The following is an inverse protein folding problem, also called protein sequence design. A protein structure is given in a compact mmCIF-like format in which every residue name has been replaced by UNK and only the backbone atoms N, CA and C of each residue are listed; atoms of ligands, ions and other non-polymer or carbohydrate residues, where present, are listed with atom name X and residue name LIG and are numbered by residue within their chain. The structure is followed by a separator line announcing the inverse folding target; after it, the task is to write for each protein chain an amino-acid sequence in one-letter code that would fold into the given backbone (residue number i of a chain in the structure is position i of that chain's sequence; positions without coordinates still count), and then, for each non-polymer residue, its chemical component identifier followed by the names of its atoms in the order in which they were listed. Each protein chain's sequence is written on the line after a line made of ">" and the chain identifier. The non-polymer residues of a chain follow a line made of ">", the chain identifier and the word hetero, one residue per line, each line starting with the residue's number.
data_IF_760826569610
#
_entry.id   IF_760826569610
#
_cell.length_a   1.000
_cell.length_b   1.000
_cell.length_c   1.000
_cell.angle_alpha   90.00
_cell.angle_beta   90.00
_cell.angle_gamma   90.00
#
_symmetry.space_group_name_H-M   'P 1'
#
loop_
_entity.id
_entity.type
_entity.pdbx_description
1 polymer ?
#
# COMPACT_ATOMS: atom_id res chain seq x y z
N UNK A 1 16.55 -13.19 17.33
CA UNK A 1 15.06 -13.18 18.44
C UNK A 1 14.52 -12.54 17.38
N UNK A 2 12.97 -12.80 16.75
CA UNK A 2 12.08 -11.52 15.94
C UNK A 2 12.18 -10.33 16.71
N UNK A 3 12.08 -9.52 15.22
CA UNK A 3 11.68 -7.61 15.78
C UNK A 3 10.24 -7.52 16.07
N UNK A 4 10.53 -6.84 17.30
CA UNK A 4 8.94 -6.05 17.58
C UNK A 4 8.26 -5.75 16.26
N UNK A 5 7.04 -5.97 16.45
CA UNK A 5 6.28 -5.43 15.31
C UNK A 5 5.37 -4.11 15.61
N UNK A 6 5.47 -3.14 15.25
CA UNK A 6 4.91 -1.50 15.50
C UNK A 6 3.71 -1.80 14.26
N UNK A 7 2.49 -1.45 15.10
CA UNK A 7 1.12 -1.00 14.00
C UNK A 7 1.03 0.03 14.11
N UNK A 8 0.85 1.05 13.41
CA UNK A 8 0.71 2.48 13.02
C UNK A 8 -0.56 2.54 12.43
N UNK A 9 -1.58 3.22 12.83
CA UNK A 9 -2.79 3.48 11.70
C UNK A 9 -2.76 4.77 10.80
N UNK A 10 -2.97 5.03 9.67
CA UNK A 10 -3.27 5.90 8.67
C UNK A 10 -4.59 6.38 8.38
N UNK A 11 -5.29 6.96 9.18
CA UNK A 11 -7.08 7.15 9.15
C UNK A 11 -7.49 8.03 8.14
N UNK A 12 -6.66 8.17 6.68
CA UNK A 12 -7.19 9.05 5.43
C UNK A 12 -7.73 8.31 4.69
N UNK A 13 -8.96 9.07 4.08
CA UNK A 13 -9.43 8.80 2.64
C UNK A 13 -9.38 9.89 1.85
N UNK A 14 -8.36 10.81 2.59
CA UNK A 14 -8.58 12.39 1.84
C UNK A 14 -8.20 12.07 0.23
N UNK A 15 -7.02 11.39 -0.10
CA UNK A 15 -6.56 10.67 -1.56
C UNK A 15 -7.35 10.06 -2.11
N UNK A 16 -8.31 9.33 -1.84
CA UNK A 16 -9.39 8.28 -2.36
C UNK A 16 -10.76 9.08 -3.24
N UNK A 17 -11.82 8.55 -3.75
CA UNK A 17 -12.78 9.12 -4.40
C UNK A 17 -13.68 9.48 -3.41
N UNK A 18 -13.85 8.75 -2.27
CA UNK A 18 -14.86 9.47 -1.36
C UNK A 18 -14.34 8.85 0.39
N UNK A 19 -15.23 9.08 0.92
CA UNK A 19 -15.10 9.11 2.56
C UNK A 19 -15.06 7.01 2.76
N UNK A 20 -14.60 6.37 3.49
CA UNK A 20 -15.02 5.21 3.76
C UNK A 20 -13.26 4.13 4.73
N UNK A 21 -12.21 4.31 3.70
CA UNK A 21 -11.63 3.79 3.96
C UNK A 21 -10.21 4.54 4.98
N UNK A 22 -10.56 5.60 5.80
CA UNK A 22 -10.26 6.13 6.59
C UNK A 22 -10.45 5.45 7.86
N UNK A 23 -11.61 4.67 8.14
CA UNK A 23 -12.47 3.74 9.43
C UNK A 23 -11.32 2.32 9.04
N UNK A 24 -10.61 2.12 8.33
CA UNK A 24 -9.78 0.74 8.21
C UNK A 24 -8.85 0.39 9.47
N UNK A 25 -8.54 1.36 9.50
CA UNK A 25 -7.30 1.11 10.99
C UNK A 25 -8.24 0.84 12.14
N UNK A 26 -9.38 1.38 12.53
CA UNK A 26 -10.29 1.14 13.75
C UNK A 26 -10.89 -0.44 13.71
N UNK A 27 -11.34 -0.25 12.02
CA UNK A 27 -12.05 -1.23 11.87
C UNK A 27 -11.35 -2.84 12.07
N UNK A 28 -10.28 -2.82 11.95
CA UNK A 28 -8.93 -3.78 11.72
C UNK A 28 -8.70 -4.02 13.33
N UNK A 29 -9.03 -2.96 14.25
CA UNK A 29 -8.42 -3.01 15.64
C UNK A 29 -9.58 -3.79 16.07
N UNK A 30 -10.28 -3.16 16.15
CA UNK A 30 -12.25 -3.57 16.77
C UNK A 30 -12.17 -5.23 16.19
N UNK A 31 -11.66 -5.73 15.29
CA UNK A 31 -11.61 -6.97 14.38
C UNK A 31 -10.91 -8.61 15.30
N UNK A 32 -9.96 -7.44 15.94
CA UNK A 32 -9.29 -8.19 16.94
C UNK A 32 -7.91 -8.38 16.39
N UNK A 33 -6.97 -7.50 15.42
CA UNK A 33 -5.73 -7.85 15.10
C UNK A 33 -4.91 -7.72 15.95
N UNK A 34 -4.79 -7.43 16.65
CA UNK A 34 -3.75 -6.38 17.41
C UNK A 34 -3.30 -8.07 18.37
N UNK A 35 -4.54 -8.34 19.29
CA UNK A 35 -4.51 -9.35 20.26
C UNK A 35 -4.43 -10.79 19.13
N UNK A 36 -4.65 -10.97 17.91
CA UNK A 36 -4.65 -11.93 16.93
C UNK A 36 -2.74 -12.21 16.82
N UNK A 37 -2.31 -11.03 16.47
CA UNK A 37 -0.98 -10.70 15.99
C UNK A 37 0.29 -11.70 17.51
N UNK A 38 -0.60 -10.60 18.48
CA UNK A 38 0.02 -11.17 19.97
C UNK A 38 0.03 -12.61 19.93
N UNK A 39 -1.01 -13.33 20.01
CA UNK A 39 -1.22 -14.46 19.99
C UNK A 39 -0.42 -15.48 19.42
N UNK A 40 -0.49 -15.09 18.14
CA UNK A 40 0.78 -15.70 17.23
C UNK A 40 2.09 -15.53 17.54
N UNK A 41 2.44 -14.87 18.51
CA UNK A 41 3.52 -14.45 18.85
C UNK A 41 4.91 -13.59 18.89
N UNK A 42 3.88 -12.73 17.98
CA UNK A 42 4.66 -11.16 17.57
C UNK A 42 4.56 -10.39 18.89
N UNK A 43 5.62 -9.70 19.17
CA UNK A 43 6.06 -8.48 20.50
C UNK A 43 5.17 -7.41 19.48
N UNK A 44 4.04 -7.23 19.73
CA UNK A 44 3.24 -6.19 19.06
C UNK A 44 3.30 -5.02 20.05
N UNK A 45 3.33 -3.31 19.22
CA UNK A 45 3.33 -2.54 20.10
C UNK A 45 2.38 -1.58 19.21
N UNK A 46 1.13 -1.42 19.68
CA UNK A 46 0.51 -0.39 18.31
C UNK A 46 0.24 0.96 19.14
N UNK A 47 1.21 1.84 18.05
CA UNK A 47 1.66 2.81 18.37
C UNK A 47 0.38 4.00 18.03
N UNK A 48 -1.14 3.81 17.80
CA UNK A 48 -2.40 4.37 17.70
C UNK A 48 -2.31 4.91 16.15
N UNK A 49 -2.95 5.63 15.63
CA UNK A 49 -3.20 6.80 14.75
C UNK A 49 -2.45 7.63 14.88
N UNK A 50 -2.15 8.41 13.08
CA UNK A 50 -1.81 9.75 12.91
C UNK A 50 -3.11 10.33 12.56
N UNK A 51 -2.66 11.55 11.96
CA UNK A 51 -4.17 12.58 11.79
C UNK A 51 -5.33 11.96 10.96
N UNK A 52 -6.41 11.94 11.74
CA UNK A 52 -7.87 11.67 10.56
C UNK A 52 -7.81 12.52 9.39
N UNK A 53 -8.00 12.21 8.41
CA UNK A 53 -7.94 12.65 7.39
C UNK A 53 -9.23 12.35 6.47
N UNK A 54 -10.00 12.68 6.98
CA UNK A 54 -12.02 12.62 5.92
C UNK A 54 -11.79 13.17 4.42
N UNK A 55 -12.02 12.48 3.56
CA UNK A 55 -12.31 13.08 2.31
C UNK A 55 -13.51 13.86 1.92
N UNK A 56 -13.27 15.10 1.38
CA UNK A 56 -14.03 16.51 1.58
C UNK A 56 -14.35 17.12 -0.34
N UNK A 57 -15.58 17.29 -0.91
CA UNK A 57 -15.14 17.54 -1.95
C UNK A 57 -14.53 18.88 -2.12
N UNK A 58 -13.77 19.23 -2.50
CA UNK A 58 -12.77 20.20 -3.50
C UNK A 58 -13.39 20.76 -4.65
N UNK A 59 -14.12 21.51 -4.79
CA UNK A 59 -14.45 22.67 -6.13
C UNK A 59 -13.24 23.20 -6.63
N UNK A 60 -12.39 24.09 -5.89
CA UNK A 60 -11.69 24.72 -6.65
C UNK A 60 -10.16 23.85 -7.22
N UNK A 61 -9.74 22.62 -6.28
CA UNK A 61 -8.74 21.47 -6.66
C UNK A 61 -9.32 20.24 -7.28
N UNK A 62 -10.38 20.59 -8.68
CA UNK A 62 -11.28 19.62 -8.95
C UNK A 62 -9.81 18.13 -9.41
N UNK A 63 -8.83 17.99 -9.79
CA UNK A 63 -8.27 17.16 -10.80
C UNK A 63 -6.98 16.42 -9.41
N UNK A 64 -6.95 17.16 -7.89
CA UNK A 64 -6.20 17.05 -6.85
C UNK A 64 -6.85 17.26 -5.41
N UNK A 65 -7.54 16.24 -5.85
CA UNK A 65 -8.29 16.51 -4.43
C UNK A 65 -8.06 16.38 -2.89
N UNK A 66 -8.19 17.45 -1.96
CA UNK A 66 -7.80 17.50 -0.91
C UNK A 66 -6.10 17.07 -0.41
N UNK A 67 -5.45 17.99 -1.50
CA UNK A 67 -4.06 17.77 -1.26
C UNK A 67 -3.05 18.16 -0.29
N UNK A 68 -3.76 19.48 0.29
CA UNK A 68 -2.90 19.60 1.73
C UNK A 68 -2.89 18.23 3.10
N UNK A 69 -4.37 17.49 3.02
CA UNK A 69 -4.64 16.54 3.71
C UNK A 69 -4.00 15.53 3.58
N UNK A 70 -3.63 14.93 2.62
CA UNK A 70 -2.82 14.27 1.51
C UNK A 70 -1.27 14.15 2.11
N UNK A 71 -0.52 15.49 1.86
CA UNK A 71 0.61 15.87 2.61
C UNK A 71 0.68 15.84 3.82
N UNK A 72 -0.50 16.20 5.10
CA UNK A 72 -0.43 16.08 5.88
C UNK A 72 -0.32 14.63 6.39
N UNK A 73 -1.19 13.97 5.90
CA UNK A 73 -1.04 11.78 6.20
C UNK A 73 0.38 11.90 5.72
N UNK A 74 1.13 11.67 4.73
CA UNK A 74 2.02 11.46 4.53
C UNK A 74 3.46 11.50 5.07
N UNK A 75 3.28 12.93 5.96
CA UNK A 75 4.49 13.52 6.32
C UNK A 75 3.95 12.42 7.75
N UNK A 76 2.82 12.50 8.36
CA UNK A 76 2.79 11.54 9.29
C UNK A 76 3.26 10.39 9.51
N UNK A 77 2.67 9.44 8.31
CA UNK A 77 3.19 8.09 8.35
C UNK A 77 4.67 8.24 8.25
N UNK A 78 5.54 8.78 7.56
CA UNK A 78 7.14 8.82 7.98
C UNK A 78 7.64 9.38 8.90
N UNK A 79 6.83 9.76 9.40
CA UNK A 79 7.43 10.46 11.00
C UNK A 79 7.30 9.10 11.70
N UNK A 80 5.87 8.48 11.76
CA UNK A 80 5.77 7.27 12.99
C UNK A 80 6.48 6.22 12.16
N UNK A 81 6.37 5.59 10.95
CA UNK A 81 7.04 4.64 10.41
C UNK A 81 8.14 5.03 10.89
N UNK A 82 9.23 6.08 10.63
CA UNK A 82 10.64 6.32 10.54
C UNK A 82 11.04 6.18 12.09
N UNK A 83 10.36 6.38 13.28
CA UNK A 83 10.48 6.86 14.52
C UNK A 83 10.18 5.04 14.82
N UNK A 84 9.67 4.16 14.06
CA UNK A 84 9.45 2.74 14.82
C UNK A 84 10.78 2.15 13.97
N UNK A 85 11.27 2.41 12.79
CA UNK A 85 12.73 2.24 12.10
C UNK A 85 13.87 1.97 12.81
N UNK A 86 13.67 3.48 13.17
CA UNK A 86 15.26 3.57 14.22
C UNK A 86 15.46 3.09 15.59
N UNK A 87 14.13 2.57 16.18
CA UNK A 87 14.00 1.36 17.56
C UNK A 87 14.46 -0.01 16.86
N UNK A 88 14.58 -0.46 15.53
CA UNK A 88 14.95 -1.45 14.99
C UNK A 88 13.66 -2.27 14.29
N UNK A 89 12.46 -1.96 14.90
CA UNK A 89 11.12 -2.68 14.91
C UNK A 89 10.81 -2.70 13.50
N UNK A 90 10.37 -3.68 12.82
CA UNK A 90 9.62 -4.24 11.67
C UNK A 90 7.73 -3.38 11.86
N UNK A 91 7.06 -2.95 10.73
CA UNK A 91 6.44 -2.28 11.13
C UNK A 91 4.86 -2.44 10.04
N UNK A 92 4.03 -2.34 10.71
CA UNK A 92 2.77 -3.07 10.00
C UNK A 92 2.03 -1.05 10.11
N UNK A 93 1.85 -0.88 8.72
CA UNK A 93 0.85 0.58 8.83
C UNK A 93 -0.28 0.03 7.90
N UNK A 94 -1.67 0.03 8.57
CA UNK A 94 -3.03 0.31 8.58
C UNK A 94 -3.60 1.74 8.02
N UNK A 95 -3.24 1.39 6.68
CA UNK A 95 -3.41 2.31 5.70
C UNK A 95 -5.22 2.85 5.74
N UNK A 96 -5.50 3.73 4.97
CA UNK A 96 -6.97 4.23 4.17
C UNK A 96 -6.34 4.08 2.74
N UNK A 97 -6.25 5.38 2.11
CA UNK A 97 -5.60 4.82 0.74
C UNK A 97 -4.40 4.78 0.24
N UNK A 98 -3.92 4.51 -0.95
CA UNK A 98 -2.68 3.74 -1.36
C UNK A 98 -1.77 5.04 -0.95
N UNK A 99 -2.01 6.28 -0.98
CA UNK A 99 -0.62 7.34 -0.91
C UNK A 99 0.13 7.16 0.48
N UNK A 100 -0.42 6.24 1.32
CA UNK A 100 0.76 5.56 2.49
C UNK A 100 1.86 5.18 2.49
N UNK A 101 1.99 4.69 0.74
CA UNK A 101 3.08 4.02 0.24
C UNK A 101 4.56 4.99 0.43
N UNK A 102 3.79 6.28 -0.17
CA UNK A 102 4.68 7.10 -0.26
C UNK A 102 5.38 8.02 1.17
N UNK A 103 4.44 8.18 1.96
CA UNK A 103 5.28 7.92 3.68
C UNK A 103 5.93 6.99 4.30
N UNK A 104 5.37 5.65 4.27
CA UNK A 104 6.46 4.48 4.16
C UNK A 104 8.28 4.93 3.41
N UNK A 105 7.58 4.73 1.85
CA UNK A 105 9.15 4.89 1.52
C UNK A 105 9.86 6.33 1.65
N UNK A 106 9.50 7.31 1.78
CA UNK A 106 9.93 8.79 2.58
C UNK A 106 10.89 8.11 3.48
N UNK A 107 10.15 7.53 4.89
CA UNK A 107 10.67 6.77 6.07
C UNK A 107 12.14 5.91 5.95
N UNK A 108 11.14 5.07 4.57
CA UNK A 108 12.45 4.08 5.08
C UNK A 108 13.58 4.30 3.52
N UNK A 109 13.37 5.49 2.64
CA UNK A 109 14.70 5.71 2.11
C UNK A 109 15.46 6.84 2.54
N UNK A 110 15.10 7.64 3.30
CA UNK A 110 16.26 8.15 4.10
C UNK A 110 16.99 7.82 5.09
N UNK A 111 16.43 6.39 5.64
CA UNK A 111 17.40 5.34 6.03
C UNK A 111 18.21 4.28 5.40
N UNK A 112 17.69 4.06 4.51
CA UNK A 112 18.59 3.28 3.28
C UNK A 112 17.90 3.56 1.86
N UNK A 113 19.40 4.29 1.01
CA UNK A 113 18.67 4.87 -0.30
C UNK A 113 18.71 3.61 -0.78
N UNK A 114 19.11 2.49 -0.76
CA UNK A 114 18.97 1.38 -1.53
C UNK A 114 18.02 0.40 -1.14
N UNK A 115 16.86 1.05 -0.75
CA UNK A 115 15.59 0.33 -0.38
C UNK A 115 14.60 -0.07 -1.70
N UNK A 116 14.11 -1.08 -1.65
CA UNK A 116 13.13 -1.12 -2.55
C UNK A 116 11.53 -1.91 -1.99
N UNK A 117 10.50 -1.70 -2.95
CA UNK A 117 9.18 -0.76 -2.73
C UNK A 117 8.95 -2.45 -3.64
N UNK A 118 8.21 -3.60 -3.07
CA UNK A 118 7.25 -4.08 -3.62
C UNK A 118 5.80 -4.04 -3.61
N UNK A 119 5.18 -3.57 -4.63
CA UNK A 119 3.96 -2.47 -4.82
C UNK A 119 2.75 -3.64 -5.54
N UNK A 120 2.28 -4.15 -4.76
CA UNK A 120 1.14 -5.71 -4.40
C UNK A 120 -0.07 -4.64 -5.20
N UNK A 121 -0.59 -4.35 -6.33
CA UNK A 121 -1.88 -3.67 -6.58
C UNK A 121 -2.45 -3.90 -8.47
N UNK A 122 -3.79 -3.95 -8.62
CA UNK A 122 -4.16 -3.63 -9.76
C UNK A 122 -3.71 -2.83 -10.88
N UNK A 123 -3.15 -1.47 -9.95
CA UNK A 123 -2.92 -0.35 -10.50
C UNK A 123 -1.92 -0.17 -11.05
N UNK A 124 -1.62 0.96 -11.89
CA UNK A 124 0.02 1.24 -12.09
C UNK A 124 0.01 2.61 -10.48
N UNK A 125 -0.86 3.57 -10.40
CA UNK A 125 -1.25 4.58 -9.84
C UNK A 125 -0.07 5.54 -10.37
N UNK A 126 0.10 5.74 -11.65
CA UNK A 126 0.74 6.36 -12.95
C UNK A 126 0.23 7.44 -13.23
N UNK A 127 -0.60 7.68 -13.10
CA UNK A 127 -1.79 8.76 -13.42
C UNK A 127 -1.08 10.44 -12.98
N UNK A 128 -1.62 11.69 -13.63
CA UNK A 128 -1.22 12.76 -13.04
C UNK A 128 -2.51 13.63 -12.88
N UNK A 129 -2.88 14.77 -11.98
CA UNK A 129 -3.81 15.76 -12.44
C UNK A 129 -3.91 16.35 -13.75
N UNK A 130 -3.17 15.76 -15.20
CA UNK A 130 -3.17 16.18 -16.32
C UNK A 130 -3.67 14.63 -16.83
N UNK A 131 -3.81 14.00 -16.92
CA UNK A 131 -3.90 12.71 -17.78
C UNK A 131 -5.23 11.89 -17.20
N UNK A 132 -5.60 12.52 -15.88
CA UNK A 132 -6.81 11.61 -15.64
C UNK A 132 -8.29 12.68 -15.25
N UNK A 133 -9.65 12.53 -15.20
CA UNK A 133 -10.37 13.51 -14.81
C UNK A 133 -10.85 13.43 -13.09
N UNK A 134 -10.61 11.89 -12.72
CA UNK A 134 -11.17 11.73 -11.34
C UNK A 134 -10.64 12.41 -10.51
N UNK A 135 -9.32 12.87 -10.13
CA UNK A 135 -8.86 13.66 -8.91
C UNK A 135 -8.48 13.06 -7.99
N UNK A 136 -8.89 11.98 -7.51
CA UNK A 136 -8.71 11.01 -6.54
C UNK A 136 -6.71 10.60 -6.68
N UNK A 137 -5.83 11.15 -5.76
CA UNK A 137 -4.46 11.37 -5.51
C UNK A 137 -3.95 9.62 -5.18
N UNK A 138 -4.77 8.74 -4.55
CA UNK A 138 -4.25 7.34 -4.48
C UNK A 138 -4.23 6.76 -5.78
N UNK A 139 -4.63 7.10 -6.86
CA UNK A 139 -4.38 6.97 -8.17
C UNK A 139 -3.24 7.49 -9.00
N UNK A 140 -2.40 8.57 -8.21
CA UNK A 140 -1.82 9.49 -8.62
C UNK A 140 0.19 9.11 -7.99
N UNK A 141 -0.15 8.19 -6.74
CA UNK A 141 0.69 7.78 -5.72
C UNK A 141 2.44 7.97 -5.92
N UNK A 142 2.03 6.75 -7.06
CA UNK A 142 3.66 6.53 -7.76
C UNK A 142 3.70 7.57 -9.19
N UNK A 143 3.43 8.26 -9.17
CA UNK A 143 3.46 9.69 -10.55
C UNK A 143 4.23 10.54 -9.40
N UNK A 144 3.87 10.68 -7.89
CA UNK A 144 4.28 11.33 -7.40
C UNK A 144 5.66 11.42 -6.69
N UNK A 145 5.67 10.14 -6.68
CA UNK A 145 7.15 8.98 -6.26
C UNK A 145 8.16 9.21 -6.78
N UNK A 146 7.84 9.04 -8.21
CA UNK A 146 8.92 9.02 -9.40
C UNK A 146 8.81 10.01 -10.24
N UNK A 147 8.21 11.51 -9.61
CA UNK A 147 8.60 13.04 -9.97
C UNK A 147 8.33 13.08 -11.45
N UNK A 148 7.13 12.40 -12.06
CA UNK A 148 6.29 13.04 -13.20
C UNK A 148 6.00 13.99 -13.92
N UNK A 149 6.18 14.39 -15.12
CA UNK A 149 5.91 15.71 -15.09
C UNK A 149 4.19 15.80 -15.00
N UNK A 150 3.80 17.19 -14.45
CA UNK A 150 2.52 17.61 -13.91
C UNK A 150 1.97 16.82 -12.56
N UNK A 151 2.60 16.17 -12.03
CA UNK A 151 2.46 15.65 -10.43
C UNK A 151 2.27 17.28 -9.85
N UNK A 152 1.49 17.19 -8.60
CA UNK A 152 0.96 18.13 -7.84
C UNK A 152 2.57 18.80 -6.98
N UNK A 153 3.06 19.79 -7.23
CA UNK A 153 4.20 20.18 -6.30
C UNK A 153 4.10 19.97 -5.12
N UNK A 154 3.18 20.55 -4.61
CA UNK A 154 2.75 20.69 -2.84
C UNK A 154 3.17 19.31 -2.60
N UNK A 155 3.00 18.19 -3.23
CA UNK A 155 3.29 16.92 -2.65
C UNK A 155 4.16 16.21 -2.88
N UNK A 156 4.93 16.66 -4.15
CA UNK A 156 6.48 15.76 -4.69
C UNK A 156 7.51 16.85 -4.00
N UNK A 157 7.15 17.90 -3.56
CA UNK A 157 8.58 18.81 -2.53
C UNK A 157 8.10 18.26 -1.07
N UNK A 158 7.12 17.38 -0.66
CA UNK A 158 6.35 17.15 0.30
C UNK A 158 7.79 16.19 1.10
N UNK A 159 8.21 15.10 0.17
CA UNK A 159 9.57 14.18 1.23
C UNK A 159 10.73 14.70 0.97
N UNK A 160 11.32 14.24 1.59
CA UNK A 160 13.20 13.80 2.20
C UNK A 160 13.64 14.46 0.98
N UNK A 161 13.60 13.51 -0.24
CA UNK A 161 14.37 13.99 -1.56
C UNK A 161 13.23 13.96 -2.54
N UNK A 162 13.86 14.17 -3.92
CA UNK A 162 13.08 14.08 -5.14
C UNK A 162 13.93 13.78 -6.28
N UNK A 163 13.62 12.93 -7.01
CA UNK A 163 12.21 12.11 -6.97
C UNK A 163 12.43 11.24 -5.45
N UNK A 164 11.39 10.82 -5.14
CA UNK A 164 11.15 9.95 -3.91
C UNK A 164 11.57 8.42 -4.25
N UNK A 165 11.29 7.81 -5.39
CA UNK A 165 11.44 6.37 -5.69
C UNK A 165 12.55 7.00 -7.20
N UNK A 166 13.00 5.79 -7.60
CA UNK A 166 13.68 5.54 -9.00
C UNK A 166 13.49 4.53 -9.69
N UNK A 167 12.99 4.50 -10.45
CA UNK A 167 12.50 2.84 -11.20
C UNK A 167 13.04 1.36 -10.87
N UNK A 168 14.01 1.16 -10.56
CA UNK A 168 14.84 0.27 -10.42
C UNK A 168 14.29 -0.07 -8.67
N UNK A 169 14.16 0.78 -7.88
CA UNK A 169 13.52 0.42 -6.78
C UNK A 169 12.07 -0.03 -6.59
N UNK A 170 11.13 -0.02 -7.44
CA UNK A 170 9.65 -0.33 -7.41
C UNK A 170 9.93 -1.38 -8.64
N UNK A 171 8.93 -2.49 -7.76
CA UNK A 171 8.36 -3.58 -8.59
C UNK A 171 6.93 -4.08 -8.28
N UNK A 172 6.20 -3.30 -9.32
CA UNK A 172 4.36 -3.32 -9.56
C UNK A 172 4.16 -4.76 -9.75
N UNK A 173 3.55 -5.84 -8.58
CA UNK A 173 3.08 -6.76 -9.08
C UNK A 173 1.23 -6.83 -8.47
N UNK A 174 0.47 -7.68 -9.34
CA UNK A 174 -0.62 -8.03 -9.86
C UNK A 174 -1.59 -6.82 -10.30
N UNK A 175 -1.22 -6.34 -11.37
CA UNK A 175 -0.93 -5.14 -12.32
C UNK A 175 -2.36 -5.70 -13.17
N UNK A 176 -3.31 -5.26 -13.55
CA UNK A 176 -4.38 -5.21 -14.82
C UNK A 176 -4.25 -4.40 -15.65
N UNK A 177 -3.50 -4.62 -16.55
CA UNK A 177 -2.70 -3.54 -18.07
C UNK A 177 -3.61 -3.39 -18.63
N UNK A 178 -5.26 -4.12 -18.65
CA UNK A 178 -5.97 -3.75 -19.59
C UNK A 178 -6.80 -2.59 -18.95
N UNK A 179 -6.80 -2.43 -17.53
CA UNK A 179 -7.43 -1.41 -16.96
C UNK A 179 -6.73 0.15 -17.25
N UNK A 180 -5.63 -0.06 -17.18
CA UNK A 180 -4.22 1.01 -17.09
C UNK A 180 -4.95 2.18 -18.42
N UNK A 181 -4.67 3.21 -17.87
CA UNK A 181 -4.54 4.20 -18.98
C UNK A 181 -3.86 4.79 -20.36
N UNK A 182 -3.56 4.98 -21.26
CA UNK A 182 -2.82 5.09 -22.21
C UNK A 182 -1.58 5.71 -21.46
N UNK A 183 -1.65 7.07 -20.78
CA UNK A 183 -0.71 7.60 -19.94
C UNK A 183 0.51 6.66 -18.95
N UNK A 184 -0.77 5.47 -18.06
CA UNK A 184 0.19 5.35 -16.77
C UNK A 184 0.74 3.82 -17.89
N UNK A 185 0.60 3.33 -19.12
CA UNK A 185 1.17 2.41 -20.04
C UNK A 185 2.30 2.90 -21.12
N UNK A 186 2.56 4.07 -21.14
CA UNK A 186 3.52 5.01 -21.72
C UNK A 186 4.61 5.47 -20.83
N UNK A 187 4.38 5.76 -19.41
CA UNK A 187 5.30 5.95 -18.32
C UNK A 187 6.02 4.81 -17.91
N UNK A 188 4.99 3.13 -17.96
CA UNK A 188 5.87 1.99 -17.89
C UNK A 188 6.71 2.01 -18.60
N UNK A 189 6.26 1.86 -19.55
CA UNK A 189 7.26 1.38 -21.20
C UNK A 189 8.30 2.31 -20.98
N UNK A 190 8.05 3.97 -20.76
CA UNK A 190 9.24 5.07 -20.87
C UNK A 190 10.19 5.11 -19.94
N UNK A 191 9.68 4.53 -18.74
CA UNK A 191 10.79 4.32 -17.39
C UNK A 191 11.75 3.18 -17.17
N UNK A 192 10.77 2.16 -18.32
CA UNK A 192 11.24 0.64 -17.76
C UNK A 192 11.05 -0.04 -17.11
N UNK A 193 9.70 0.57 -15.79
CA UNK A 193 9.04 0.11 -14.88
C UNK A 193 9.03 -1.90 -14.82
N UNK A 194 9.43 -2.59 -13.74
CA UNK A 194 8.73 -3.88 -13.96
C UNK A 194 8.02 -3.86 -13.16
N UNK A 195 7.26 -5.19 -13.91
CA UNK A 195 5.71 -5.22 -13.64
C UNK A 195 5.27 -6.41 -13.69
N UNK A 196 4.42 -7.02 -13.03
CA UNK A 196 3.67 -8.93 -13.32
C UNK A 196 2.35 -8.65 -13.32
N UNK A 197 1.85 -9.58 -13.83
CA UNK A 197 0.36 -9.29 -13.70
C UNK A 197 -0.64 -10.16 -12.49
N UNK A 198 -1.96 -9.84 -12.80
CA UNK A 198 -3.08 -10.28 -11.83
C UNK A 198 -2.84 -11.39 -11.96
N UNK A 199 -3.18 -12.29 -13.30
CA UNK A 199 -3.15 -13.50 -13.77
C UNK A 199 -1.69 -14.58 -12.92
N UNK A 200 -0.80 -13.99 -13.32
CA UNK A 200 0.68 -14.92 -12.99
C UNK A 200 0.64 -14.77 -11.36
N UNK A 201 0.57 -13.90 -10.83
CA UNK A 201 0.35 -13.23 -9.18
C UNK A 201 -0.83 -14.48 -9.18
N UNK A 202 -1.93 -14.40 -9.42
CA UNK A 202 -2.84 -15.33 -8.89
C UNK A 202 -2.37 -17.16 -8.96
N UNK A 203 -2.41 -17.09 -10.76
CA UNK A 203 -1.25 -18.73 -10.52
C UNK A 203 -0.48 -19.10 -9.81
N UNK A 204 0.62 -18.17 -9.70
CA UNK A 204 2.07 -18.63 -8.93
C UNK A 204 2.30 -17.48 -8.14
N UNK A 205 1.47 -17.14 -6.56
CA UNK A 205 2.00 -16.28 -5.65
C UNK A 205 3.49 -16.35 -5.23
N UNK A 206 3.52 -17.34 -5.03
CA UNK A 206 5.45 -17.55 -4.29
C UNK A 206 6.30 -16.87 -5.10
N UNK A 207 5.99 -17.81 -6.47
CA UNK A 207 7.36 -17.81 -7.62
C UNK A 207 7.30 -16.11 -8.19
N UNK A 208 5.87 -15.62 -8.25
CA UNK A 208 6.37 -13.95 -8.53
C UNK A 208 6.91 -13.13 -7.55
N UNK A 209 6.49 -13.14 -6.79
CA UNK A 209 7.09 -12.73 -5.14
C UNK A 209 8.80 -12.74 -5.71
N UNK A 210 9.32 -14.58 -5.53
CA UNK A 210 10.77 -13.98 -5.80
C UNK A 210 11.63 -14.00 -6.96
N UNK A 211 10.56 -13.86 -7.90
CA UNK A 211 10.75 -12.99 -9.22
C UNK A 211 10.80 -11.46 -8.86
N UNK A 212 10.06 -11.05 -8.61
CA UNK A 212 10.32 -9.59 -7.68
C UNK A 212 11.40 -9.24 -7.02
N UNK A 213 11.46 -10.21 -5.71
CA UNK A 213 12.77 -9.69 -5.15
C UNK A 213 14.08 -10.26 -5.48
N UNK A 214 13.81 -10.87 -6.57
CA UNK A 214 15.73 -10.95 -7.52
C UNK A 214 16.06 -9.85 -7.89
N UNK A 215 15.09 -9.05 -8.58
CA UNK A 215 15.59 -8.01 -9.09
C UNK A 215 15.49 -6.52 -8.61
N UNK A 216 14.87 -6.69 -7.04
CA UNK A 216 14.96 -5.62 -6.46
C UNK A 216 16.00 -4.93 -5.61
N UNK A 217 16.43 -4.11 -4.99
CA UNK A 217 17.65 -3.94 -4.48
C UNK A 217 17.81 -4.67 -3.35
N UNK A 218 19.28 -4.62 -2.84
CA UNK A 218 19.61 -5.15 -1.34
C UNK A 218 18.92 -4.82 -0.47
N UNK A 219 18.69 -3.63 -0.50
CA UNK A 219 18.48 -2.50 0.47
C UNK A 219 17.18 -3.07 1.60
N UNK A 220 16.36 -2.30 2.19
CA UNK A 220 15.46 -2.40 3.01
C UNK A 220 14.62 -2.85 2.42
N UNK A 221 13.25 -3.96 2.54
CA UNK A 221 11.95 -3.71 1.54
C UNK A 221 10.85 -3.23 2.32
N UNK A 222 9.81 -2.52 1.58
CA UNK A 222 8.66 -2.07 2.19
C UNK A 222 7.91 -2.96 0.92
N UNK A 223 6.87 -3.50 1.70
CA UNK A 223 5.48 -4.03 1.09
C UNK A 223 4.19 -3.00 1.08
N UNK A 224 3.67 -2.76 -0.22
CA UNK A 224 2.49 -2.47 0.04
C UNK A 224 1.60 -3.73 -1.17
N UNK A 225 0.56 -3.31 0.07
CA UNK A 225 -0.32 -4.65 -0.55
C UNK A 225 -1.81 -3.29 -0.52
N UNK A 226 -2.40 -2.62 -1.81
CA UNK A 226 -3.62 -2.46 -2.46
C UNK A 226 -4.50 -3.79 -2.14
N UNK A 227 -5.53 -3.59 -1.27
CA UNK A 227 -6.50 -5.07 -1.03
C UNK A 227 -7.67 -4.87 -2.41
N UNK A 228 -7.20 -4.22 -3.12
CA UNK A 228 -8.18 -4.06 -4.67
C UNK A 228 -7.53 -5.15 -5.20
N UNK A 229 -6.03 -5.24 -5.86
CA UNK A 229 -5.74 -6.49 -6.19
C UNK A 229 -6.13 -7.41 -6.17
N UNK A 230 -7.12 -7.94 -4.97
CA UNK A 230 -7.99 -9.07 -4.83
C UNK A 230 -8.46 -9.34 -5.48
N UNK A 231 -9.28 -10.21 -6.07
CA UNK A 231 -10.73 -11.30 -6.33
C UNK A 231 -11.73 -10.01 -5.62
N UNK A 232 -12.14 -9.42 -6.13
CA UNK A 232 -13.29 -8.80 -5.07
C UNK A 232 -14.93 -9.80 -4.58
N UNK A 233 -14.94 -10.74 -5.78
CA UNK A 233 -15.73 -11.50 -5.06
C UNK A 233 -15.57 -12.91 -4.19
N UNK A 234 -14.02 -12.88 -3.90
CA UNK A 234 -13.48 -13.87 -2.97
C UNK A 234 -13.18 -13.03 -1.84
N UNK A 235 -12.91 -11.50 -1.98
CA UNK A 235 -12.93 -11.17 -1.12
C UNK A 235 -13.16 -9.40 -0.87
N UNK A 236 -14.25 -8.97 -0.87
CA UNK A 236 -15.31 -7.73 -0.91
C UNK A 236 -14.40 -6.83 0.05
N UNK A 237 -13.37 -6.18 0.13
CA UNK A 237 -12.58 -5.42 0.78
C UNK A 237 -12.32 -3.84 0.01
N UNK A 238 -11.92 -3.92 -0.96
CA UNK A 238 -11.58 -2.72 -1.49
C UNK A 238 -13.03 -1.90 -1.86
N UNK A 239 -12.51 -0.61 -1.96
CA UNK A 239 -13.47 0.77 -2.41
C UNK A 239 -13.72 -0.12 -4.00
N UNK A 240 -12.61 0.14 -4.63
CA UNK A 240 -13.16 -0.37 -6.26
C UNK A 240 -13.60 -1.66 -6.22
N UNK A 241 -14.69 -2.24 -7.36
CA UNK A 241 -15.43 -3.26 -7.41
C UNK A 241 -14.77 -3.80 -8.73
N UNK A 242 -14.06 -2.87 -9.69
CA UNK A 242 -13.20 -3.68 -10.96
C UNK A 242 -12.64 -5.09 -11.25
N UNK A 243 -12.21 -5.54 -10.09
CA UNK A 243 -11.59 -6.70 -9.64
C UNK A 243 -12.73 -8.26 -9.40
N UNK A 244 -13.86 -7.77 -10.02
CA UNK A 244 -15.25 -8.75 -9.67
C UNK A 244 -14.22 -10.69 -10.97
N UNK A 245 -14.35 -11.44 -10.27
CA UNK A 245 -14.20 -12.47 -10.64
C UNK A 245 -12.50 -12.83 -11.09
N UNK A 246 -11.30 -11.27 -10.98
CA UNK A 246 -10.63 -11.25 -11.55
C UNK A 246 -9.09 -10.82 -10.24
N UNK A 247 -8.20 -11.47 -10.62
CA UNK A 247 -6.98 -11.35 -9.25
C UNK A 247 -6.84 -12.81 -9.09
N UNK A 248 -5.62 -12.93 -7.57
CA UNK A 248 -5.62 -13.70 -6.65
C UNK A 248 -6.50 -12.98 -6.12
N UNK A 249 -6.97 -14.78 -5.07
CA UNK A 249 -8.02 -14.99 -4.13
C UNK A 249 -6.96 -14.71 -2.70
N UNK A 250 -7.81 -14.46 -1.53
CA UNK A 250 -7.45 -13.90 -0.61
C UNK A 250 -6.51 -15.40 -0.15
N UNK A 251 -6.41 -16.56 0.04
CA UNK A 251 -5.28 -17.14 0.12
C UNK A 251 -3.79 -17.54 -0.27
N UNK A 252 -3.93 -16.67 -2.18
CA UNK A 252 -3.30 -16.60 -2.72
C UNK A 252 -2.66 -15.52 -2.32
N UNK A 253 -3.19 -14.16 -1.91
CA UNK A 253 -2.51 -13.30 -1.65
C UNK A 253 -1.59 -13.68 -0.12
N UNK A 254 -2.39 -14.78 0.71
CA UNK A 254 -1.61 -15.34 1.41
C UNK A 254 -0.23 -15.58 1.46
N UNK A 255 -0.30 -16.60 0.96
CA UNK A 255 1.13 -16.92 0.20
C UNK A 255 2.16 -16.11 -0.10
N UNK A 256 1.80 -14.93 -0.91
CA UNK A 256 2.30 -13.94 -1.70
C UNK A 256 3.18 -13.19 -0.47
N UNK A 257 2.47 -12.64 0.50
CA UNK A 257 2.83 -11.56 1.60
C UNK A 257 3.45 -12.49 2.70
N UNK A 258 3.41 -13.92 2.67
CA UNK A 258 4.09 -14.63 3.37
C UNK A 258 5.36 -14.69 2.65
N UNK A 259 5.57 -15.00 1.63
CA UNK A 259 6.77 -14.94 0.82
C UNK A 259 7.45 -13.95 0.97
N UNK A 260 6.81 -12.46 0.96
CA UNK A 260 7.59 -11.13 0.80
C UNK A 260 7.67 -10.93 2.26
N UNK A 261 7.07 -10.89 3.37
CA UNK A 261 7.64 -10.48 4.95
C UNK A 261 8.59 -11.61 5.24
N UNK A 262 8.98 -13.13 4.68
CA UNK A 262 9.69 -13.73 4.98
C UNK A 262 11.09 -13.11 4.29
N UNK A 263 11.35 -12.32 3.53
CA UNK A 263 12.16 -11.90 3.31
C UNK A 263 13.11 -10.88 3.95
N UNK A 264 14.84 -11.16 4.21
CA UNK A 264 15.75 -11.17 5.44
C UNK A 264 15.44 -8.94 5.53
N UNK A 265 15.40 -8.70 3.86
CA UNK A 265 15.31 -7.13 3.95
C UNK A 265 14.17 -6.47 4.27
N UNK A 266 12.91 -7.22 4.68
CA UNK A 266 11.27 -6.72 5.00
C UNK A 266 11.91 -6.17 6.68
N UNK A 267 11.08 -4.89 6.20
CA UNK A 267 10.68 -4.35 7.21
C UNK A 267 9.57 -3.25 7.28
N UNK A 268 8.35 -3.38 6.33
CA UNK A 268 7.37 -2.37 6.56
C UNK A 268 6.42 -3.30 5.37
N UNK A 269 5.21 -3.46 6.10
CA UNK A 269 3.88 -3.86 5.61
C UNK A 269 3.14 -2.83 5.72
N UNK A 270 2.50 -2.08 4.47
CA UNK A 270 1.70 -1.16 4.57
C UNK A 270 0.21 -1.63 3.76
N UNK A 271 -0.88 -0.98 4.00
CA UNK A 271 -2.02 -2.07 3.22
C UNK A 271 -3.00 -1.03 3.08
N UNK A 272 -3.44 -0.94 1.76
CA UNK A 272 -3.93 0.34 1.33
C UNK A 272 -5.51 0.22 0.69
N UNK A 273 -6.47 1.06 0.68
CA UNK A 273 -7.81 0.82 -0.21
C UNK A 273 -8.62 -0.43 0.42
N UNK A 274 -8.40 -0.44 1.45
CA UNK A 274 -9.61 -1.21 2.60
C UNK A 274 -10.69 -0.59 3.09
N UNK A 275 -12.07 -0.69 2.34
CA UNK A 275 -13.17 -0.10 2.90
C UNK A 275 -13.65 -1.16 3.63
N UNK A 276 -13.54 -1.33 4.93
CA UNK A 276 -14.74 -1.54 5.64
C UNK A 276 -16.12 -2.34 5.45
N UNK A 277 -16.97 -1.26 5.26
CA UNK A 277 -18.40 -1.14 4.41
C UNK A 277 -18.70 -2.24 3.27
N UNK A 278 -17.61 -2.56 2.63
CA UNK A 278 -18.00 -3.25 1.63
C UNK A 278 -17.93 -4.78 2.13
N UNK A 279 -17.37 -5.33 3.26
CA UNK A 279 -17.83 -6.18 4.37
C UNK A 279 -18.57 -6.31 4.76
N UNK A 280 -19.65 -5.13 4.83
CA UNK A 280 -20.45 -4.90 5.94
C UNK A 280 -21.88 -6.29 5.61
N UNK A 281 -22.32 -6.61 4.77
CA UNK A 281 -22.64 -7.96 4.52
C UNK A 281 -22.25 -9.11 4.38
N UNK A 282 -21.32 -9.70 5.18
CA UNK A 282 -20.13 -10.93 5.01
C UNK A 282 -18.94 -10.22 5.99
N UNK A 283 -18.84 -10.13 7.34
CA UNK A 283 -18.03 -9.62 8.28
C UNK A 283 -17.02 -11.09 8.68
N UNK A 284 -17.16 -11.70 8.30
CA UNK A 284 -15.87 -12.82 8.37
C UNK A 284 -14.85 -12.44 6.95
N UNK A 285 -15.19 -12.07 6.21
CA UNK A 285 -14.20 -11.80 5.28
C UNK A 285 -12.90 -10.68 6.20
N UNK A 286 -13.78 -9.85 6.63
CA UNK A 286 -12.18 -8.79 7.94
C UNK A 286 -11.65 -9.89 9.10
N UNK A 287 -12.12 -10.86 9.34
CA UNK A 287 -11.27 -11.94 9.89
C UNK A 287 -10.69 -12.95 9.25
N UNK A 288 -10.91 -13.53 7.66
CA UNK A 288 -9.77 -13.91 7.02
C UNK A 288 -8.51 -13.30 6.63
N UNK A 289 -8.92 -11.94 6.43
CA UNK A 289 -8.34 -10.91 5.72
C UNK A 289 -7.08 -10.55 7.28
N UNK A 290 -7.43 -10.77 8.64
CA UNK A 290 -6.42 -10.65 9.32
C UNK A 290 -5.93 -11.78 9.68
N UNK A 291 -6.35 -13.14 9.19
CA UNK A 291 -6.08 -14.07 9.23
C UNK A 291 -4.73 -14.24 8.36
N UNK A 292 -4.81 -13.66 6.73
CA UNK A 292 -3.82 -13.29 6.08
C UNK A 292 -2.62 -12.30 6.70
N UNK A 293 -2.76 -11.53 7.43
CA UNK A 293 -1.77 -10.63 7.56
C UNK A 293 -1.25 -11.22 9.52
N UNK A 294 -1.55 -11.79 9.91
CA UNK A 294 -1.27 -12.90 10.69
C UNK A 294 0.04 -13.89 10.31
N UNK A 295 -0.85 -14.87 9.41
CA UNK A 295 0.36 -15.75 8.52
C UNK A 295 0.91 -14.67 7.99
N UNK A 296 1.26 -13.90 7.05
CA UNK A 296 2.36 -12.86 6.36
C UNK A 296 3.16 -12.76 7.15
N UNK A 297 3.33 -12.20 8.58
CA UNK A 297 4.15 -11.61 9.90
C UNK A 297 4.35 -12.45 10.49
N UNK A 298 3.79 -13.73 11.02
CA UNK A 298 4.38 -14.95 11.77
C UNK A 298 5.50 -15.57 11.33
N UNK A 299 5.07 -15.64 9.78
CA UNK A 299 5.74 -17.06 9.11
C UNK A 299 4.62 -18.07 9.34
N UNK A 300 4.98 -19.16 8.51
CA UNK A 300 4.32 -19.99 9.03
C UNK A 300 4.63 -21.21 10.07
N UNK A 301 3.50 -20.76 11.01
CA UNK A 301 3.32 -21.56 12.24
C UNK A 301 4.01 -23.27 11.76
#
# INVERSE_FOLDING_TARGET
>A
MKRELVVIGAPSSAGSYAPGQERAPAALREFGLIERLARAGRDVYDAGDGPLQVWVPDPAHRFVQNLAAVVLSVRAVADQVGAALDRGADVLVLGGNCTVALGVMDAVTLRDPAAGLLYIDRQFDLNTPASTSDGALDWMGLAHGLDLPNTAEELASAFHRRPLLRPEQLYLLGVDHMLATAWEQEQVHRLGLRWGSHAELAADPVGQVTNALAVLPSGLLAVHLDVDALDFTDAPLAENTDGRNSGPTLDAITHALAAACADARFRVLSIGELNPARAAGHPQTLHRFISTLQTALTGPG
#
